data_IF_798253492359
#
_entry.id   IF_798253492359
#
_cell.length_a   1.000
_cell.length_b   1.000
_cell.length_c   1.000
_cell.angle_alpha   90.00
_cell.angle_beta   90.00
_cell.angle_gamma   90.00
#
_symmetry.space_group_name_H-M   'P 1'
#
loop_
_entity.id
_entity.type
_entity.pdbx_description
1 polymer ?
#
# COMPACT_ATOMS: atom_id res chain seq x y z
N UNK A 1 14.84 -13.77 21.24
CA UNK A 1 15.31 -12.31 21.06
C UNK A 1 14.24 -11.25 21.31
N UNK A 2 13.65 -10.98 22.24
CA UNK A 2 12.68 -10.10 22.41
C UNK A 2 12.97 -8.78 21.05
N UNK A 3 12.25 -8.48 19.89
CA UNK A 3 11.81 -7.15 19.99
C UNK A 3 11.04 -6.48 20.60
N UNK A 4 11.96 -5.12 21.24
CA UNK A 4 11.42 -4.23 21.51
C UNK A 4 10.47 -3.53 20.57
N UNK A 5 9.22 -3.53 20.28
CA UNK A 5 8.35 -3.27 19.20
C UNK A 5 8.29 -1.38 19.99
N UNK A 6 8.83 -0.72 19.66
CA UNK A 6 8.74 0.66 19.60
C UNK A 6 7.45 0.92 18.88
N UNK A 7 6.95 1.98 19.13
CA UNK A 7 5.27 2.94 18.65
C UNK A 7 5.91 2.81 17.40
N UNK A 8 5.09 2.29 16.47
CA UNK A 8 4.93 2.37 15.08
C UNK A 8 3.73 3.44 14.81
N UNK A 9 3.87 3.81 13.41
CA UNK A 9 3.16 5.01 13.07
C UNK A 9 2.92 4.68 11.13
N UNK A 10 1.88 5.52 10.79
CA UNK A 10 1.77 5.56 9.43
C UNK A 10 1.76 7.21 9.09
N UNK A 11 2.14 7.78 8.11
CA UNK A 11 2.17 9.24 7.55
C UNK A 11 1.20 9.03 6.97
N UNK A 12 0.04 9.74 6.29
CA UNK A 12 -0.22 10.11 5.58
C UNK A 12 0.29 11.72 4.60
N UNK A 13 0.73 11.50 3.30
CA UNK A 13 1.15 12.85 2.25
C UNK A 13 0.67 12.76 1.20
N UNK A 14 0.40 14.16 1.02
CA UNK A 14 -0.40 14.55 -0.09
C UNK A 14 0.71 15.68 -1.05
N UNK A 15 0.86 15.71 -2.05
CA UNK A 15 1.21 17.14 -2.99
C UNK A 15 2.79 16.98 -3.53
N UNK A 16 3.72 15.35 -2.87
CA UNK A 16 5.19 14.95 -3.53
C UNK A 16 4.32 14.15 -4.12
N UNK A 17 5.54 13.82 -5.14
CA UNK A 17 5.74 13.04 -6.05
C UNK A 17 6.49 11.68 -5.37
N UNK A 18 6.20 10.78 -5.78
CA UNK A 18 6.70 9.56 -4.72
C UNK A 18 8.37 9.47 -4.93
N UNK A 19 8.57 9.50 -5.97
CA UNK A 19 10.74 9.74 -5.99
C UNK A 19 11.29 10.67 -5.15
N UNK A 20 10.64 11.74 -4.92
CA UNK A 20 10.88 12.61 -4.31
C UNK A 20 10.33 12.45 -2.70
N UNK A 21 9.85 11.95 -2.35
CA UNK A 21 9.13 10.87 -1.13
C UNK A 21 9.87 10.03 -0.45
N UNK A 22 10.45 9.36 -1.37
CA UNK A 22 11.16 8.46 -1.64
C UNK A 22 12.43 8.77 -0.98
N UNK A 23 12.86 9.80 -1.13
CA UNK A 23 14.12 10.66 -1.28
C UNK A 23 14.18 11.11 0.24
N UNK A 24 12.84 11.75 0.73
CA UNK A 24 12.75 12.16 2.05
C UNK A 24 12.92 10.88 2.77
N UNK A 25 12.33 9.76 2.74
CA UNK A 25 12.53 8.46 3.38
C UNK A 25 13.73 8.25 3.56
N UNK A 26 14.49 8.20 2.43
CA UNK A 26 16.02 8.04 2.66
C UNK A 26 17.10 8.87 3.65
N UNK A 27 16.33 9.99 3.36
CA UNK A 27 17.57 11.20 3.94
C UNK A 27 16.83 10.88 5.69
N UNK A 28 15.47 10.87 6.03
CA UNK A 28 15.21 10.74 7.41
C UNK A 28 15.79 9.27 7.98
N UNK A 29 15.93 7.97 7.38
CA UNK A 29 16.79 6.55 7.37
C UNK A 29 18.42 7.15 7.91
N UNK A 30 18.80 7.58 6.86
CA UNK A 30 20.42 8.50 6.72
C UNK A 30 20.77 9.23 7.97
N UNK A 31 19.41 10.10 8.40
CA UNK A 31 19.87 10.89 9.85
C UNK A 31 19.71 10.49 10.83
N UNK A 32 19.06 9.39 11.47
CA UNK A 32 18.47 8.25 12.75
C UNK A 32 19.29 7.12 12.70
N UNK A 33 20.18 6.68 11.21
CA UNK A 33 21.36 5.48 11.55
C UNK A 33 20.74 4.23 11.56
N UNK A 34 20.96 2.66 11.37
CA UNK A 34 20.96 1.72 10.89
C UNK A 34 19.40 1.21 11.84
N UNK A 35 18.82 0.28 11.27
CA UNK A 35 17.75 -0.21 12.05
C UNK A 35 16.55 0.62 11.43
N UNK A 36 16.61 2.19 11.23
CA UNK A 36 15.57 3.32 11.25
C UNK A 36 14.71 2.55 9.78
N UNK A 37 13.18 2.24 10.49
CA UNK A 37 12.47 1.97 9.07
C UNK A 37 11.65 3.50 8.68
N UNK A 38 11.59 3.51 7.68
CA UNK A 38 11.12 4.69 7.02
C UNK A 38 10.68 4.18 5.42
N UNK A 39 9.23 4.23 5.20
CA UNK A 39 9.44 4.04 3.69
C UNK A 39 7.95 4.17 3.21
N UNK A 40 7.90 4.21 1.70
CA UNK A 40 6.44 4.45 1.43
C UNK A 40 6.05 3.02 1.25
N UNK A 41 4.84 3.43 2.15
CA UNK A 41 3.99 2.08 2.58
C UNK A 41 2.76 1.89 1.57
N UNK A 42 1.99 2.77 0.82
CA UNK A 42 0.95 3.26 -0.02
C UNK A 42 1.41 4.01 -0.84
N UNK A 43 1.40 3.48 -2.17
CA UNK A 43 1.57 4.50 -3.51
C UNK A 43 -0.25 4.55 -4.23
N UNK A 44 -0.56 5.51 -3.41
CA UNK A 44 -2.17 5.82 -3.71
C UNK A 44 -2.40 6.13 -5.10
N UNK A 45 -2.27 7.17 -5.32
CA UNK A 45 -2.51 8.27 -6.43
C UNK A 45 -1.32 9.17 -6.78
N UNK A 46 -1.32 10.28 -7.94
CA UNK A 46 -0.50 10.78 -8.05
C UNK A 46 -0.49 11.74 -7.08
N UNK A 47 0.85 11.96 -6.84
CA UNK A 47 1.51 12.84 -5.11
C UNK A 47 0.64 12.25 -4.54
N UNK A 48 0.11 11.10 -4.05
CA UNK A 48 -0.20 10.57 -2.74
C UNK A 48 0.26 9.52 -2.38
N UNK A 49 0.59 9.60 -1.08
CA UNK A 49 0.98 8.24 -0.44
C UNK A 49 0.97 8.09 1.33
N UNK A 50 1.23 7.03 1.65
CA UNK A 50 1.78 6.92 3.25
C UNK A 50 3.00 6.58 2.90
N UNK A 51 3.44 6.68 4.29
CA UNK A 51 4.77 5.95 4.79
C UNK A 51 4.69 5.70 5.79
N UNK A 52 5.20 4.32 6.05
CA UNK A 52 5.64 3.56 7.31
C UNK A 52 6.66 3.69 7.97
N UNK A 53 7.02 3.45 9.52
CA UNK A 53 7.71 3.18 10.50
C UNK A 53 7.81 3.64 11.75
N UNK A 54 8.66 3.67 12.45
CA UNK A 54 8.70 4.06 13.99
C UNK A 54 7.93 5.13 14.23
N UNK A 55 7.43 5.60 14.76
CA UNK A 55 7.09 6.82 15.20
C UNK A 55 7.64 7.90 14.99
N UNK A 56 8.85 7.92 15.88
CA UNK A 56 9.69 9.07 15.68
C UNK A 56 10.25 9.08 13.98
N UNK A 57 10.43 8.14 13.28
CA UNK A 57 11.00 8.32 12.24
C UNK A 57 9.41 9.16 11.29
N UNK A 58 8.27 8.49 11.62
CA UNK A 58 7.48 9.22 10.96
C UNK A 58 6.83 10.99 11.70
N UNK A 59 7.34 11.15 12.47
CA UNK A 59 7.36 12.68 13.23
C UNK A 59 8.56 13.29 12.24
N UNK A 60 9.95 12.56 12.45
CA UNK A 60 10.69 13.79 11.83
C UNK A 60 10.02 13.71 10.07
N UNK A 61 9.79 12.86 9.50
CA UNK A 61 9.62 12.63 8.23
C UNK A 61 8.28 13.71 7.76
N UNK A 62 7.17 13.76 8.78
CA UNK A 62 6.12 15.03 8.64
C UNK A 62 6.59 16.22 8.49
N UNK A 63 7.72 16.87 9.70
CA UNK A 63 8.37 18.47 9.36
C UNK A 63 9.17 18.53 8.51
N UNK A 64 9.82 17.09 7.70
CA UNK A 64 10.69 17.34 6.79
C UNK A 64 9.57 17.40 5.14
N UNK A 65 8.65 16.66 5.26
CA UNK A 65 7.89 16.70 4.02
C UNK A 65 7.15 18.34 4.04
N UNK A 66 6.81 18.64 4.99
CA UNK A 66 5.53 19.99 5.32
C UNK A 66 6.25 21.24 4.88
N UNK A 67 7.99 20.92 5.36
CA UNK A 67 8.75 21.86 5.16
C UNK A 67 9.37 22.09 3.35
N UNK A 68 9.34 21.01 2.64
CA UNK A 68 9.42 21.01 1.67
C UNK A 68 8.23 20.57 0.54
N UNK A 69 7.07 21.45 0.29
CA UNK A 69 6.04 21.60 -0.27
C UNK A 69 5.28 20.33 -0.18
N UNK A 70 4.90 19.42 0.82
CA UNK A 70 3.75 18.42 1.03
C UNK A 70 2.81 19.85 1.02
N UNK A 71 1.56 19.32 0.37
CA UNK A 71 0.22 19.83 0.70
C UNK A 71 -0.66 19.84 1.81
N UNK A 72 -0.65 18.56 2.18
CA UNK A 72 -1.03 17.70 3.54
C UNK A 72 0.06 16.52 4.03
N UNK A 73 0.15 16.81 5.34
CA UNK A 73 1.25 15.80 5.99
C UNK A 73 0.35 15.61 7.42
N UNK A 74 -0.05 14.00 7.66
CA UNK A 74 -0.66 13.77 9.02
C UNK A 74 -0.36 11.97 9.52
N UNK A 75 -0.45 11.87 10.81
CA UNK A 75 0.35 10.98 11.19
C UNK A 75 -1.59 10.17 11.24
N UNK A 76 -1.34 9.10 11.00
CA UNK A 76 -2.99 7.98 11.08
C UNK A 76 -2.42 7.60 12.36
N UNK A 77 -4.14 8.02 13.20
CA UNK A 77 -4.20 7.55 14.48
C UNK A 77 -5.00 5.98 14.44
N UNK A 78 -3.98 4.93 15.63
CA UNK A 78 -4.50 3.51 15.50
C UNK A 78 -4.17 2.94 14.26
N UNK A 79 -2.78 2.93 13.66
CA UNK A 79 -2.14 2.70 12.59
C UNK A 79 -1.00 1.99 13.06
N UNK A 80 -0.94 0.54 12.80
CA UNK A 80 0.83 -0.04 12.61
C UNK A 80 1.29 0.43 11.11
N UNK A 81 2.92 0.56 11.51
CA UNK A 81 3.36 0.45 9.90
C UNK A 81 3.32 -0.95 8.92
N UNK A 82 2.45 -0.80 8.66
CA UNK A 82 1.80 -2.24 7.69
C UNK A 82 2.55 -1.73 6.20
N UNK A 83 2.54 -2.70 5.58
CA UNK A 83 3.34 -2.68 4.15
C UNK A 83 4.40 -2.21 4.63
N UNK A 84 5.70 -2.28 5.36
CA UNK A 84 6.88 -2.26 5.84
C UNK A 84 7.52 -3.36 6.49
N UNK A 85 8.96 -3.48 6.47
CA UNK A 85 9.50 -4.78 6.80
C UNK A 85 9.47 -5.21 8.32
N UNK A 86 8.54 -4.27 9.26
CA UNK A 86 8.15 -4.25 10.24
C UNK A 86 7.47 -4.97 10.49
N UNK A 87 6.50 -5.21 9.45
CA UNK A 87 5.50 -6.49 9.43
C UNK A 87 6.26 -8.16 9.80
N UNK A 88 7.60 -8.38 9.15
CA UNK A 88 8.25 -8.92 9.33
C UNK A 88 8.18 -10.37 10.30
N UNK A 89 7.63 -10.04 11.64
CA UNK A 89 7.41 -10.85 12.89
C UNK A 89 6.07 -11.64 12.36
N UNK A 90 5.07 -11.09 12.09
CA UNK A 90 3.87 -11.69 11.51
C UNK A 90 4.04 -12.35 9.94
N UNK A 91 4.84 -12.18 9.59
CA UNK A 91 4.91 -12.94 7.75
C UNK A 91 4.58 -14.46 7.87
N UNK A 92 5.40 -15.23 8.71
CA UNK A 92 5.14 -16.91 9.51
C UNK A 92 3.95 -17.69 9.67
N UNK A 93 3.21 -16.49 10.24
CA UNK A 93 2.25 -17.07 10.70
C UNK A 93 0.95 -16.46 9.47
N UNK A 94 0.82 -15.65 9.17
CA UNK A 94 0.17 -15.49 7.76
C UNK A 94 0.57 -16.56 6.55
N UNK A 95 1.61 -16.50 6.26
CA UNK A 95 2.08 -17.97 5.30
C UNK A 95 1.37 -18.86 6.18
N UNK A 96 1.30 -19.89 7.34
CA UNK A 96 1.01 -20.74 7.55
C UNK A 96 -0.40 -20.83 7.62
N UNK A 97 -1.36 -19.76 7.85
CA UNK A 97 -2.88 -19.72 7.68
C UNK A 97 -3.02 -19.78 5.91
N UNK A 98 -2.35 -18.94 4.87
CA UNK A 98 -2.30 -18.65 3.74
C UNK A 98 -2.08 -20.47 3.13
N UNK A 99 -1.22 -20.85 3.84
CA UNK A 99 -1.27 -22.41 3.10
C UNK A 99 -2.12 -23.39 3.59
N UNK A 100 -2.41 -23.56 4.56
CA UNK A 100 -3.95 -23.71 4.72
C UNK A 100 -5.09 -23.68 4.35
N UNK A 101 -5.07 -22.52 4.12
CA UNK A 101 -5.92 -22.13 3.41
C UNK A 101 -6.35 -22.72 1.97
N UNK A 102 -5.20 -22.86 1.47
CA UNK A 102 -4.62 -23.05 0.16
C UNK A 102 -5.24 -24.08 -0.45
N UNK A 103 -6.01 -25.67 0.64
CA UNK A 103 -6.22 -26.71 -0.02
C UNK A 103 -7.77 -26.82 -0.56
N UNK A 104 -8.23 -25.58 -0.26
CA UNK A 104 -9.29 -25.02 -0.81
C UNK A 104 -9.22 -24.21 -1.47
N UNK A 105 -8.73 -23.56 -1.91
CA UNK A 105 -8.37 -22.33 -3.28
C UNK A 105 -8.60 -23.22 -4.56
N UNK A 106 -9.25 -22.32 -5.07
CA UNK A 106 -9.60 -22.43 -6.86
C UNK A 106 -8.82 -20.95 -7.60
N UNK A 107 -8.53 -22.25 -8.67
CA UNK A 107 -8.13 -20.80 -9.72
C UNK A 107 -8.96 -19.63 -9.85
N UNK A 108 -8.54 -18.31 -9.77
CA UNK A 108 -8.80 -17.42 -9.84
C UNK A 108 -10.18 -17.17 -11.19
N UNK A 109 -11.13 -16.59 -10.96
CA UNK A 109 -12.16 -16.51 -12.37
C UNK A 109 -12.21 -15.33 -13.25
N UNK A 110 -11.51 -14.40 -12.86
CA UNK A 110 -11.07 -12.82 -13.54
C UNK A 110 -9.57 -12.58 -12.70
N UNK A 111 -8.79 -11.62 -13.62
CA UNK A 111 -7.44 -11.37 -13.41
C UNK A 111 -7.66 -10.49 -11.92
N UNK A 112 -6.74 -11.20 -11.10
CA UNK A 112 -6.13 -10.16 -9.93
C UNK A 112 -5.25 -9.50 -9.76
N UNK A 113 -5.32 -8.35 -9.75
CA UNK A 113 -4.25 -7.22 -9.74
C UNK A 113 -3.88 -7.11 -8.22
N UNK A 114 -2.10 -7.62 -8.58
CA UNK A 114 -1.52 -7.55 -7.17
C UNK A 114 -0.87 -6.32 -6.44
N UNK A 115 -1.41 -5.93 -5.29
CA UNK A 115 -1.12 -4.73 -4.99
C UNK A 115 0.48 -4.51 -4.68
N UNK A 116 1.47 -5.73 -4.27
CA UNK A 116 3.09 -5.81 -4.48
C UNK A 116 3.26 -5.60 -5.27
N UNK A 117 3.22 -6.16 -6.82
CA UNK A 117 3.71 -6.08 -8.11
C UNK A 117 2.89 -4.77 -8.94
N UNK A 118 1.87 -4.36 -8.17
CA UNK A 118 0.94 -3.60 -9.52
C UNK A 118 0.64 -3.89 -10.59
N UNK A 119 0.65 -5.55 -10.58
CA UNK A 119 0.13 -6.30 -12.13
C UNK A 119 -0.52 -7.58 -11.91
N UNK A 120 -0.83 -7.95 -12.65
CA UNK A 120 -2.74 -9.24 -12.87
C UNK A 120 -2.02 -10.43 -12.77
N UNK A 121 -2.34 -10.89 -11.30
CA UNK A 121 -2.50 -12.53 -12.07
C UNK A 121 -3.67 -12.76 -12.45
N UNK A 122 -3.69 -13.37 -13.93
CA UNK A 122 -4.75 -14.07 -14.87
C UNK A 122 -5.34 -15.08 -15.06
N UNK A 123 -6.75 -14.92 -15.11
CA UNK A 123 -7.93 -15.72 -14.85
C UNK A 123 -7.03 -17.35 -14.67
N UNK A 124 -7.63 -17.93 -14.23
CA UNK A 124 -7.18 -19.82 -14.40
C UNK A 124 -6.32 -20.06 -13.92
N UNK A 125 -5.12 -18.80 -13.18
CA UNK A 125 -3.91 -18.89 -12.67
C UNK A 125 -3.74 -20.27 -11.64
N UNK A 126 -2.42 -20.82 -11.25
CA UNK A 126 -2.24 -21.54 -10.34
C UNK A 126 -2.58 -20.90 -8.65
N UNK A 127 -3.20 -21.42 -7.90
CA UNK A 127 -3.34 -20.95 -6.07
C UNK A 127 -2.23 -20.65 -5.79
N UNK A 128 -1.04 -21.81 -6.00
CA UNK A 128 0.24 -21.57 -6.00
C UNK A 128 0.96 -20.53 -6.17
N UNK A 129 0.49 -19.76 -7.63
CA UNK A 129 1.68 -18.78 -7.98
C UNK A 129 1.13 -17.17 -7.16
N UNK A 130 -0.16 -17.66 -6.51
CA UNK A 130 -1.08 -16.21 -5.80
C UNK A 130 -0.28 -16.09 -4.59
N UNK A 131 -0.15 -17.45 -3.87
CA UNK A 131 0.35 -17.22 -1.81
C UNK A 131 1.26 -16.73 -1.70
N UNK A 132 2.58 -16.78 -2.77
CA UNK A 132 3.80 -16.29 -2.29
C UNK A 132 3.40 -14.28 -2.82
N UNK A 133 2.64 -14.15 -3.58
CA UNK A 133 1.96 -12.54 -3.68
C UNK A 133 1.62 -11.73 -2.31
N UNK A 134 1.03 -12.97 -1.72
CA UNK A 134 -0.22 -12.43 -0.61
C UNK A 134 1.00 -12.54 0.76
N UNK A 135 1.52 -12.97 0.76
CA UNK A 135 2.91 -13.33 1.64
C UNK A 135 3.28 -12.07 1.32
N UNK A 136 4.44 -11.86 0.88
CA UNK A 136 4.92 -10.47 0.41
C UNK A 136 4.11 -8.99 0.28
N UNK A 137 2.76 -9.10 0.35
CA UNK A 137 1.86 -8.01 0.74
C UNK A 137 2.27 -7.33 2.02
N UNK A 138 2.47 -8.37 2.77
CA UNK A 138 2.40 -7.93 4.31
C UNK A 138 3.94 -6.97 4.42
N UNK A 139 4.86 -7.19 3.91
CA UNK A 139 5.84 -6.15 3.96
C UNK A 139 6.78 -5.28 3.05
N UNK A 140 5.59 -5.73 1.80
CA UNK A 140 6.14 -4.67 0.64
C UNK A 140 4.70 -3.34 0.47
N UNK A 141 5.27 -2.12 -0.24
CA UNK A 141 4.47 -1.36 -0.47
C UNK A 141 2.94 -1.75 -1.57
N UNK A 142 1.55 -0.87 -0.87
CA UNK A 142 0.66 -1.04 -2.27
C UNK A 142 0.71 -0.49 -2.92
N UNK A 143 0.93 -1.14 -3.91
CA UNK A 143 1.30 0.25 -5.32
C UNK A 143 -0.18 0.31 -6.08
N UNK A 144 -1.71 0.82 -5.39
CA UNK A 144 -2.49 0.88 -5.57
C UNK A 144 -2.54 1.89 -7.10
N UNK A 145 -1.84 2.87 -7.20
CA UNK A 145 -1.74 3.81 -8.54
C UNK A 145 -1.78 2.92 -9.81
N UNK A 146 -0.32 2.49 -9.72
CA UNK A 146 -0.19 1.18 -10.37
C UNK A 146 -0.89 0.23 -11.06
N UNK A 147 -1.73 -0.29 -9.99
CA UNK A 147 -2.59 -1.29 -10.52
C UNK A 147 -3.86 -0.83 -10.74
N UNK A 148 -4.32 0.11 -10.97
CA UNK A 148 -5.60 0.68 -11.65
C UNK A 148 -5.07 1.08 -12.80
N UNK A 149 -3.71 2.14 -13.26
CA UNK A 149 -3.16 2.02 -14.06
C UNK A 149 -3.06 0.76 -15.23
N UNK A 150 -2.50 -0.33 -14.47
CA UNK A 150 -2.54 -1.21 -15.21
C UNK A 150 -4.21 -2.08 -15.44
N UNK A 151 -5.05 -1.78 -14.99
CA UNK A 151 -6.41 -2.24 -15.26
C UNK A 151 -6.95 -1.11 -16.07
N UNK A 152 -6.72 0.14 -16.15
CA UNK A 152 -7.31 1.10 -17.33
C UNK A 152 -6.73 1.08 -18.74
N UNK A 153 -5.43 0.56 -18.62
CA UNK A 153 -4.30 0.25 -19.71
C UNK A 153 -4.97 -1.83 -20.22
N UNK A 154 -5.38 -2.07 -19.88
CA UNK A 154 -5.84 -3.37 -20.64
C UNK A 154 -7.48 -3.09 -20.46
N UNK A 155 -8.05 -2.12 -20.68
CA UNK A 155 -8.85 -1.90 -21.70
C UNK A 155 -10.01 -1.78 -20.65
N UNK A 156 -9.91 -2.29 -19.22
CA UNK A 156 -11.11 -1.76 -18.16
C UNK A 156 -11.81 -0.61 -17.83
N UNK A 157 -13.08 -0.05 -18.26
CA UNK A 157 -13.69 1.14 -18.50
C UNK A 157 -14.83 1.00 -17.56
N UNK A 158 -15.59 0.37 -16.21
CA UNK A 158 -16.29 0.55 -15.39
C UNK A 158 -15.30 -0.03 -14.46
N UNK A 159 -15.71 0.27 -13.06
CA UNK A 159 -15.34 0.47 -12.01
C UNK A 159 -16.33 0.20 -10.72
N UNK A 160 -16.27 -0.83 -9.99
CA UNK A 160 -16.88 -1.14 -9.07
C UNK A 160 -16.67 -1.42 -7.06
N UNK A 161 -17.02 0.10 -6.50
CA UNK A 161 -16.34 0.04 -5.36
C UNK A 161 -17.33 -0.61 -4.11
N UNK A 162 -17.28 -2.25 -3.96
CA UNK A 162 -18.21 -2.44 -2.95
C UNK A 162 -17.46 -2.72 -1.33
N UNK A 163 -18.63 -2.33 -0.65
CA UNK A 163 -18.18 -1.83 1.00
C UNK A 163 -18.68 -0.79 1.26
N UNK A 164 -18.56 -0.21 2.76
CA UNK A 164 -19.27 0.87 3.21
C UNK A 164 -18.57 1.77 3.23
N UNK A 165 -17.56 1.82 2.71
CA UNK A 165 -16.50 3.17 2.60
C UNK A 165 -17.00 3.84 0.88
N UNK A 166 -15.99 5.09 0.32
CA UNK A 166 -16.06 5.68 -0.94
C UNK A 166 -14.69 6.28 -1.06
N UNK A 167 -13.26 5.61 -0.56
CA UNK A 167 -12.23 5.99 -0.44
C UNK A 167 -11.89 5.46 -2.11
N UNK A 168 -11.60 4.80 -1.91
CA UNK A 168 -11.13 4.18 -3.48
C UNK A 168 -11.53 4.20 -5.12
N UNK A 169 -12.89 5.03 -4.52
CA UNK A 169 -13.42 5.97 -5.59
C UNK A 169 -13.06 7.74 -5.80
N UNK A 170 -12.60 8.09 -4.22
CA UNK A 170 -12.49 9.38 -3.97
C UNK A 170 -10.74 9.35 -4.78
N UNK A 171 -9.97 8.21 -4.55
CA UNK A 171 -8.23 7.74 -5.04
C UNK A 171 -8.70 7.90 -6.42
N UNK A 172 -9.88 6.84 -7.15
CA UNK A 172 -10.05 7.08 -8.78
C UNK A 172 -9.68 8.38 -8.83
N UNK A 173 -10.71 9.45 -8.44
CA UNK A 173 -10.52 11.02 -9.02
C UNK A 173 -9.29 11.66 -9.23
N UNK A 174 -8.25 11.23 -8.69
CA UNK A 174 -6.90 11.55 -8.48
C UNK A 174 -6.20 10.93 -9.46
N UNK A 175 -6.62 9.72 -9.50
CA UNK A 175 -5.81 8.92 -10.31
C UNK A 175 -6.06 9.08 -12.47
N UNK A 176 -7.70 8.70 -12.17
CA UNK A 176 -8.19 9.25 -13.77
C UNK A 176 -9.51 9.72 -13.51
N UNK A 177 -9.73 10.87 -14.08
CA UNK A 177 -11.15 11.74 -13.76
C UNK A 177 -12.35 10.90 -14.57
N UNK A 178 -11.94 10.61 -16.01
CA UNK A 178 -13.35 9.69 -16.85
C UNK A 178 -13.28 8.24 -15.46
N UNK A 179 -12.56 7.75 -15.46
CA UNK A 179 -12.60 6.47 -14.56
C UNK A 179 -13.66 6.38 -13.29
N UNK A 180 -13.25 8.26 -12.68
CA UNK A 180 -14.06 8.23 -11.39
C UNK A 180 -15.33 8.22 -12.26
N UNK A 181 -16.16 9.00 -12.78
CA UNK A 181 -17.24 9.28 -13.37
C UNK A 181 -17.60 7.28 -13.54
N UNK A 182 -17.12 6.85 -14.62
CA UNK A 182 -17.85 5.22 -14.47
C UNK A 182 -17.13 4.24 -13.13
N UNK A 183 -16.80 5.08 -11.89
CA UNK A 183 -17.20 3.97 -10.84
C UNK A 183 -18.09 4.20 -10.07
N UNK A 184 -18.89 3.03 -9.68
CA UNK A 184 -20.06 2.91 -8.77
C UNK A 184 -19.65 2.53 -7.27
N UNK A 185 -20.18 3.28 -6.27
CA UNK A 185 -20.17 2.42 -4.90
C UNK A 185 -21.48 0.99 -4.88
N UNK A 186 -21.19 0.33 -4.41
CA UNK A 186 -21.93 -0.68 -3.85
C UNK A 186 -21.90 -0.92 -2.70
N UNK A 187 -23.06 -0.50 -1.79
CA UNK A 187 -23.37 -0.68 -0.78
C UNK A 187 -23.37 -2.09 -0.23
N UNK A 188 -22.94 -2.55 0.58
CA UNK A 188 -22.92 -4.28 1.44
C UNK A 188 -23.23 -4.38 2.68
#
# INVERSE_FOLDING_TARGET
ASTSGGAQALLSVAGLKREKLEGFCKQVRDEMGAGTVCQVANALFPKGATCGGSKAAMEKLEKLVKANGALQAKLVTGSGAFHTPLMQPAVAKVEAALREASVRMKPPKCDVYMNSTGTAVYAGSSPHAILPLLVQQMTEPVLWEACVKAMIKAGISEFYEVGPMKQLKAMMKRIDGAMFERTTNVEV
#
